data_IF_517140485441
#
_entry.id   IF_517140485441
#
_cell.length_a   1.000
_cell.length_b   1.000
_cell.length_c   1.000
_cell.angle_alpha   90.00
_cell.angle_beta   90.00
_cell.angle_gamma   90.00
#
_symmetry.space_group_name_H-M   'P 1'
#
loop_
_entity.id
_entity.type
_entity.pdbx_description
1 polymer ?
#
# COMPACT_ATOMS: atom_id res chain seq x y z
N UNK A 1 4.84 9.92 12.30
CA UNK A 1 3.58 9.47 12.46
C UNK A 1 3.36 8.07 12.10
N UNK A 2 2.58 7.92 13.07
CA UNK A 2 1.79 6.22 13.59
C UNK A 2 1.31 6.36 12.64
N UNK A 3 1.11 4.95 11.41
CA UNK A 3 0.19 4.38 10.40
C UNK A 3 -0.32 4.20 10.77
N UNK A 4 -1.90 4.11 11.26
CA UNK A 4 -3.08 3.49 11.91
C UNK A 4 -2.98 1.83 10.79
N UNK A 5 -2.79 0.64 11.43
CA UNK A 5 -2.92 -0.38 11.07
C UNK A 5 -4.56 -0.74 10.59
N UNK A 6 -5.01 -1.34 9.56
CA UNK A 6 -6.18 -1.86 8.91
C UNK A 6 -6.83 -2.66 9.72
N UNK A 7 -7.44 -2.93 10.56
CA UNK A 7 -8.10 -3.52 11.23
C UNK A 7 -8.53 -5.23 10.14
N UNK A 8 -8.78 -4.95 9.31
CA UNK A 8 -9.53 -6.09 8.11
C UNK A 8 -7.95 -7.23 7.42
N UNK A 9 -6.61 -6.67 7.64
CA UNK A 9 -5.56 -6.70 7.05
C UNK A 9 -4.96 -7.68 8.07
N UNK A 10 -4.70 -8.63 8.87
CA UNK A 10 -3.88 -9.11 9.68
C UNK A 10 -2.20 -9.19 8.56
N UNK A 11 -1.66 -8.95 9.56
CA UNK A 11 -0.26 -9.27 8.79
C UNK A 11 0.15 -8.47 7.49
N UNK A 12 -0.47 -7.11 8.03
CA UNK A 12 -0.03 -6.17 7.03
C UNK A 12 0.57 -5.24 7.39
N UNK A 13 1.47 -4.29 7.46
CA UNK A 13 2.13 -3.64 8.15
C UNK A 13 2.26 -1.93 7.53
N UNK A 14 1.72 -0.78 7.43
CA UNK A 14 2.41 0.16 6.77
C UNK A 14 3.62 0.80 7.13
N UNK A 15 4.30 1.19 6.52
CA UNK A 15 5.58 2.04 6.91
C UNK A 15 5.88 3.18 5.88
N UNK A 16 7.01 3.70 5.76
CA UNK A 16 6.90 4.58 4.91
C UNK A 16 7.71 4.23 4.05
N UNK A 17 7.36 5.26 2.46
CA UNK A 17 7.85 4.21 1.50
C UNK A 17 9.33 3.80 1.48
N UNK A 18 9.27 2.85 0.55
CA UNK A 18 11.17 2.47 -0.57
C UNK A 18 11.46 3.86 -1.09
N UNK A 19 12.62 4.08 -1.11
CA UNK A 19 13.12 5.04 -1.58
C UNK A 19 13.07 4.65 -3.41
N UNK A 20 12.84 3.59 -3.72
CA UNK A 20 13.46 2.83 -5.21
C UNK A 20 12.10 2.99 -5.49
N UNK A 21 11.06 3.03 -4.82
CA UNK A 21 9.72 2.85 -5.28
C UNK A 21 8.98 3.56 -5.98
N UNK A 22 7.95 4.13 -7.11
CA UNK A 22 7.87 5.38 -7.76
C UNK A 22 7.11 6.11 -6.65
N UNK A 23 7.17 7.24 -7.41
CA UNK A 23 6.51 8.42 -6.42
C UNK A 23 4.73 8.29 -6.28
N UNK A 24 4.53 7.97 -7.22
CA UNK A 24 2.67 7.83 -7.80
C UNK A 24 2.48 6.56 -6.64
N UNK A 25 0.53 7.09 -6.26
CA UNK A 25 -0.18 5.86 -5.69
C UNK A 25 -0.30 4.81 -6.42
N UNK A 26 -0.32 3.71 -5.92
CA UNK A 26 -0.86 2.35 -6.87
C UNK A 26 -2.50 2.66 -7.09
N UNK A 27 -3.05 3.36 -6.85
CA UNK A 27 -4.53 3.99 -7.31
C UNK A 27 -4.10 5.00 -8.29
N UNK A 28 -3.11 5.31 -8.88
CA UNK A 28 -2.69 6.31 -9.44
C UNK A 28 -2.93 5.27 -11.36
N UNK A 29 -4.47 5.52 -12.07
CA UNK A 29 -4.96 5.51 -13.14
C UNK A 29 -5.94 5.72 -13.43
N UNK A 30 -6.42 4.28 -14.61
CA UNK A 30 -7.67 4.79 -15.45
C UNK A 30 -8.99 4.55 -14.59
N UNK A 31 -8.76 3.30 -13.93
CA UNK A 31 -10.10 2.49 -12.89
C UNK A 31 -10.03 3.58 -11.63
N UNK A 32 -9.00 3.88 -11.09
CA UNK A 32 -9.04 4.61 -9.74
C UNK A 32 -8.21 5.91 -9.90
N UNK A 33 -8.96 7.39 -10.24
CA UNK A 33 -8.10 8.48 -10.31
C UNK A 33 -7.38 9.11 -8.94
N UNK A 34 -6.83 8.07 -8.36
CA UNK A 34 -5.62 8.74 -7.21
C UNK A 34 -4.84 9.83 -7.89
N UNK A 35 -4.40 11.01 -7.46
CA UNK A 35 -3.28 11.74 -7.94
C UNK A 35 -2.31 12.14 -6.89
N UNK A 36 -2.89 11.43 -5.30
CA UNK A 36 -1.78 11.33 -4.30
C UNK A 36 -0.47 11.18 -4.57
N UNK A 37 0.90 11.85 -4.42
CA UNK A 37 1.65 11.22 -3.85
C UNK A 37 2.02 9.99 -2.98
N UNK A 38 2.53 8.96 -3.56
CA UNK A 38 2.69 7.61 -2.70
C UNK A 38 3.40 7.80 -1.96
N UNK A 39 3.60 8.18 -0.29
CA UNK A 39 4.20 8.56 1.08
C UNK A 39 4.52 7.18 1.42
N UNK A 40 3.67 6.04 1.33
CA UNK A 40 3.26 5.06 2.31
C UNK A 40 3.66 3.58 1.68
N UNK A 41 4.12 2.30 2.43
CA UNK A 41 3.64 0.97 1.91
C UNK A 41 3.22 0.04 2.63
N UNK A 42 2.48 -0.79 2.65
CA UNK A 42 1.75 -2.01 2.41
C UNK A 42 2.98 -3.19 2.71
N UNK A 43 3.12 -3.44 3.43
CA UNK A 43 4.10 -4.76 3.49
C UNK A 43 3.58 -5.99 4.27
N UNK A 44 3.64 -7.12 3.14
CA UNK A 44 2.96 -8.37 4.09
C UNK A 44 4.11 -9.59 3.65
N UNK A 45 4.84 -9.83 4.53
CA UNK A 45 5.43 -11.18 4.70
C UNK A 45 6.79 -10.23 3.67
N UNK A 46 7.05 -11.07 2.33
CA UNK A 46 7.76 -10.47 1.19
C UNK A 46 7.20 -9.39 0.14
N UNK A 47 6.07 -8.89 0.11
CA UNK A 47 5.15 -8.59 -0.84
C UNK A 47 4.94 -7.12 -0.60
N UNK A 48 5.58 -5.45 -1.16
CA UNK A 48 5.90 -4.57 -0.85
C UNK A 48 4.90 -3.45 -1.38
N UNK A 49 3.71 -3.10 -1.20
CA UNK A 49 2.72 -2.31 -2.04
C UNK A 49 2.95 -0.38 -1.82
N UNK A 50 3.00 0.03 -2.46
CA UNK A 50 3.40 1.82 -2.71
C UNK A 50 2.10 1.98 -2.08
N UNK A 51 1.52 3.08 -1.69
CA UNK A 51 0.24 3.75 -1.34
C UNK A 51 0.37 5.18 -0.71
N UNK A 52 -0.45 6.01 -0.97
CA UNK A 52 -0.73 7.19 -0.14
C UNK A 52 -1.47 6.85 1.12
N UNK A 53 -1.47 8.22 1.87
CA UNK A 53 -2.42 8.09 3.22
C UNK A 53 -3.75 7.67 3.12
N UNK A 54 -4.29 8.12 2.34
CA UNK A 54 -5.74 7.78 2.04
C UNK A 54 -6.33 5.74 2.36
N UNK A 55 -7.27 6.36 3.14
CA UNK A 55 -7.77 4.92 3.44
C UNK A 55 -7.92 3.39 2.59
N UNK A 56 -8.30 4.37 1.54
CA UNK A 56 -8.69 3.86 0.52
C UNK A 56 -7.87 2.88 -0.50
N UNK A 57 -6.92 3.82 -0.79
CA UNK A 57 -5.35 3.44 -1.19
C UNK A 57 -4.89 2.24 -0.33
N UNK A 58 -4.50 2.56 1.11
CA UNK A 58 -4.34 1.93 1.85
C UNK A 58 -4.63 0.71 1.96
N UNK A 59 -6.35 0.45 1.64
CA UNK A 59 -6.82 -0.44 2.00
C UNK A 59 -6.49 -1.59 0.72
N UNK A 60 -6.58 -0.94 -0.69
CA UNK A 60 -6.20 -1.64 -1.59
C UNK A 60 -4.68 -1.60 -1.68
N UNK A 61 -3.71 -1.50 -1.53
CA UNK A 61 -2.47 -1.75 -0.97
C UNK A 61 -2.38 -3.13 -0.19
N UNK A 62 -3.13 -3.06 0.80
CA UNK A 62 -2.96 -4.22 1.91
C UNK A 62 -3.43 -5.59 1.44
N UNK A 63 -4.74 -5.56 0.01
CA UNK A 63 -5.29 -6.27 -0.09
C UNK A 63 -4.25 -7.17 -1.41
N UNK A 64 -3.25 -5.89 -2.13
CA UNK A 64 -2.40 -6.61 -3.28
C UNK A 64 -1.35 -6.67 -2.52
N UNK A 65 -1.08 -6.53 -1.64
CA UNK A 65 0.35 -7.00 -0.77
C UNK A 65 0.05 -8.96 -0.22
N UNK A 66 -1.28 -8.92 0.90
CA UNK A 66 -1.78 -10.27 0.82
C UNK A 66 -1.90 -11.06 -0.50
N UNK A 67 -2.29 -11.01 -1.45
CA UNK A 67 -2.25 -11.63 -2.70
C UNK A 67 -1.03 -12.31 -3.32
N UNK A 68 -0.25 -11.12 -3.17
CA UNK A 68 1.09 -11.29 -4.03
C UNK A 68 2.17 -12.50 -2.88
N UNK A 69 1.93 -12.26 -1.70
CA UNK A 69 2.76 -13.06 -0.04
C UNK A 69 1.92 -13.96 -0.66
N UNK A 70 0.98 -14.43 -0.82
CA UNK A 70 0.41 -15.51 -0.96
C UNK A 70 0.50 -16.42 -2.16
N UNK A 71 1.27 -16.02 -2.89
CA UNK A 71 1.94 -16.42 -4.42
C UNK A 71 3.19 -16.68 -4.57
N UNK A 72 4.08 -16.45 -3.27
CA UNK A 72 5.28 -16.23 -3.32
C UNK A 72 5.76 -17.51 -2.51
#
# INVERSE_FOLDING_TARGET
MEVPQLPGFPGVVFRCKSRWQPFNCINQGYDYPCANESTLEAVCGKAVVRCCADEGCRRRAAEMARLWNSRS
#
